data_IF_870871085397
#
_entry.id   IF_870871085397
#
_cell.length_a   1.000
_cell.length_b   1.000
_cell.length_c   1.000
_cell.angle_alpha   90.00
_cell.angle_beta   90.00
_cell.angle_gamma   90.00
#
_symmetry.space_group_name_H-M   'P 1'
#
loop_
_entity.id
_entity.type
_entity.pdbx_description
1 polymer ?
#
# COMPACT_ATOMS: atom_id res chain seq x y z
N UNK A 1 -13.28 -0.07 8.82
CA UNK A 1 -12.41 0.60 8.07
C UNK A 1 -10.85 0.47 8.00
N UNK A 2 -10.60 0.62 6.89
CA UNK A 2 -9.17 0.33 5.97
C UNK A 2 -7.98 0.83 6.77
N UNK A 3 -6.80 -0.32 7.05
CA UNK A 3 -5.92 0.40 7.90
C UNK A 3 -4.33 -0.35 6.68
N UNK A 4 -3.31 0.73 6.85
CA UNK A 4 -1.88 0.43 6.60
C UNK A 4 -1.18 -0.26 7.47
N UNK A 5 -0.52 -1.47 7.34
CA UNK A 5 0.44 -2.19 8.32
C UNK A 5 1.88 -2.61 7.81
N UNK A 6 2.78 -2.31 8.19
CA UNK A 6 3.81 -3.14 7.64
C UNK A 6 4.01 -4.12 7.75
N UNK A 7 4.86 -4.74 6.64
CA UNK A 7 4.94 -6.39 6.95
C UNK A 7 6.37 -6.54 6.78
N UNK A 8 6.48 -7.81 7.71
CA UNK A 8 8.11 -8.10 7.57
C UNK A 8 8.51 -6.89 7.90
N UNK A 9 9.40 -7.03 8.97
CA UNK A 9 10.18 -5.62 9.19
C UNK A 9 11.22 -6.16 9.33
N UNK A 10 11.61 -5.66 8.88
CA UNK A 10 12.78 -6.19 8.40
C UNK A 10 13.73 -5.48 8.79
N UNK A 11 14.57 -5.31 9.61
CA UNK A 11 14.50 -4.69 10.05
C UNK A 11 16.21 -5.21 9.98
N UNK A 12 16.13 -5.01 9.39
CA UNK A 12 17.43 -4.77 9.08
C UNK A 12 18.61 -4.25 10.22
N UNK A 13 18.65 -4.57 10.85
CA UNK A 13 19.32 -4.16 11.60
C UNK A 13 20.64 -3.85 11.43
N UNK A 14 20.70 -3.40 10.96
CA UNK A 14 21.72 -3.53 10.33
C UNK A 14 22.75 -3.01 11.32
N UNK A 15 23.05 -3.29 11.88
CA UNK A 15 23.95 -3.30 12.86
C UNK A 15 25.05 -2.41 12.61
N UNK A 16 25.42 -2.21 12.31
CA UNK A 16 26.90 -2.10 12.60
C UNK A 16 27.22 -0.90 13.06
N UNK A 17 27.48 -1.50 13.18
CA UNK A 17 28.46 -1.26 13.59
C UNK A 17 29.16 0.50 13.05
N UNK A 18 28.99 0.41 13.21
CA UNK A 18 29.67 1.92 13.17
C UNK A 18 29.17 2.55 12.74
N UNK A 19 28.80 3.10 12.45
CA UNK A 19 28.41 4.47 12.81
C UNK A 19 27.60 4.67 11.54
N UNK A 20 27.72 5.21 11.01
CA UNK A 20 27.03 5.45 10.32
C UNK A 20 26.16 4.92 9.48
N UNK A 21 25.43 4.64 10.27
CA UNK A 21 24.38 4.08 9.77
C UNK A 21 23.90 4.46 9.29
N UNK A 22 23.14 5.06 9.09
CA UNK A 22 22.33 5.59 8.56
C UNK A 22 21.09 5.19 8.17
N UNK A 23 20.66 4.40 8.28
CA UNK A 23 19.54 4.43 7.73
C UNK A 23 19.25 4.54 6.68
N UNK A 24 18.50 4.27 6.53
CA UNK A 24 17.73 4.72 5.43
C UNK A 24 16.87 3.58 5.48
N UNK A 25 15.69 3.62 5.59
CA UNK A 25 15.15 2.64 5.51
C UNK A 25 15.02 2.21 4.57
N UNK A 26 15.00 1.48 4.73
CA UNK A 26 14.69 0.87 3.31
C UNK A 26 13.67 0.47 3.16
N UNK A 27 12.87 -0.37 2.82
CA UNK A 27 11.73 -0.52 1.94
C UNK A 27 11.00 -1.21 2.57
N UNK A 28 10.60 -0.35 3.62
CA UNK A 28 9.59 -1.29 4.58
C UNK A 28 8.28 -1.44 3.69
N UNK A 29 7.91 -2.73 3.61
CA UNK A 29 6.57 -3.46 2.86
C UNK A 29 5.17 -3.06 3.75
N UNK A 30 4.48 -2.51 3.02
CA UNK A 30 3.30 -2.39 4.05
C UNK A 30 2.08 -3.45 3.18
N UNK A 31 1.10 -3.66 3.90
CA UNK A 31 -0.19 -4.39 3.40
C UNK A 31 -1.35 -3.00 4.09
N UNK A 32 -2.55 -3.50 2.83
CA UNK A 32 -3.60 -2.67 3.73
C UNK A 32 -4.51 -4.15 4.17
N UNK A 33 -4.95 -3.68 5.12
CA UNK A 33 -6.18 -4.56 5.75
C UNK A 33 -7.59 -3.59 5.20
N UNK A 34 -8.03 -4.39 4.61
CA UNK A 34 -9.32 -3.11 3.41
C UNK A 34 -10.56 -3.61 4.40
N UNK A 35 -11.59 -3.12 3.86
CA UNK A 35 -12.92 -3.04 4.91
C UNK A 35 -13.42 -3.71 5.42
N UNK A 36 -13.07 -5.31 5.14
CA UNK A 36 -13.62 -6.55 5.27
C UNK A 36 -12.66 -7.40 6.07
N UNK A 37 -11.45 -6.73 6.36
CA UNK A 37 -10.65 -7.26 7.18
C UNK A 37 -9.53 -8.33 6.87
N UNK A 38 -9.49 -7.93 5.01
CA UNK A 38 -8.66 -9.25 4.34
C UNK A 38 -7.79 -8.14 3.79
N UNK A 39 -6.22 -8.98 3.94
CA UNK A 39 -4.72 -8.00 3.56
C UNK A 39 -4.66 -7.78 1.86
N UNK A 40 -4.70 -6.57 1.60
CA UNK A 40 -4.01 -6.67 0.27
C UNK A 40 -2.58 -6.54 0.05
N UNK A 41 -1.61 -7.14 -0.49
CA UNK A 41 -0.24 -7.05 -0.70
C UNK A 41 -0.75 -6.62 -2.39
N UNK A 42 1.23 -5.97 -2.77
CA UNK A 42 1.44 -6.10 -3.67
C UNK A 42 1.30 -7.13 -4.77
N UNK A 43 0.31 -6.63 -5.80
CA UNK A 43 0.48 -7.91 -6.80
C UNK A 43 -1.27 -8.15 -7.05
N UNK A 44 -1.84 -7.86 -5.76
CA UNK A 44 -3.34 -8.69 -5.26
C UNK A 44 -4.28 -7.00 -6.35
N UNK A 45 -5.31 -7.43 -6.64
CA UNK A 45 -6.42 -6.79 -7.31
C UNK A 45 -7.19 -5.95 -6.30
N UNK A 46 -7.71 -5.19 -6.07
CA UNK A 46 -7.89 -4.17 -5.80
C UNK A 46 -9.27 -2.97 -5.85
N UNK A 47 -10.51 -2.80 -5.74
CA UNK A 47 -11.45 -2.00 -5.84
C UNK A 47 -11.31 -0.68 -4.92
N UNK A 48 -11.10 0.46 -5.56
CA UNK A 48 -11.36 2.06 -4.14
C UNK A 48 -12.20 3.11 -4.68
N UNK A 49 -13.01 2.99 -3.80
CA UNK A 49 -14.00 4.16 -3.67
C UNK A 49 -13.26 5.63 -3.09
N UNK A 50 -12.89 6.45 -3.89
CA UNK A 50 -12.49 7.40 -3.30
C UNK A 50 -14.05 8.75 -3.30
N UNK A 51 -13.50 9.69 -2.47
CA UNK A 51 -14.39 10.65 -1.63
C UNK A 51 -15.18 11.18 -2.66
N UNK A 52 -14.55 11.85 -3.77
CA UNK A 52 -15.20 12.77 -4.56
C UNK A 52 -15.78 11.71 -5.91
N UNK A 53 -16.32 10.10 -5.39
CA UNK A 53 -17.44 9.29 -6.54
C UNK A 53 -16.57 8.74 -7.14
N UNK A 54 -15.20 8.22 -7.51
CA UNK A 54 -14.48 7.91 -8.58
C UNK A 54 -14.67 6.49 -8.31
N UNK A 55 -14.51 5.25 -8.92
CA UNK A 55 -14.42 4.55 -8.33
C UNK A 55 -13.34 3.40 -9.36
N UNK A 56 -12.06 3.16 -8.44
CA UNK A 56 -10.84 2.71 -9.27
C UNK A 56 -10.89 1.36 -9.18
N UNK A 57 -10.63 0.58 -10.15
CA UNK A 57 -9.93 -1.05 -9.53
C UNK A 57 -8.99 -1.24 -10.64
N UNK A 58 -8.31 -1.77 -9.77
CA UNK A 58 -6.82 -2.55 -10.71
C UNK A 58 -6.10 -3.43 -9.74
N UNK A 59 -4.79 -3.35 -10.18
CA UNK A 59 -3.79 -4.34 -9.51
C UNK A 59 -2.94 -3.48 -9.18
N UNK A 60 -2.55 -3.79 -7.59
CA UNK A 60 -1.83 -2.94 -7.00
C UNK A 60 -0.18 -2.81 -6.90
N UNK A 61 0.42 -2.02 -7.59
CA UNK A 61 1.58 -2.20 -7.60
C UNK A 61 2.64 -1.71 -6.50
N UNK A 62 1.81 -1.03 -5.79
CA UNK A 62 2.60 -0.93 -4.85
C UNK A 62 1.79 -0.40 -3.45
N UNK A 63 2.22 -0.07 -2.26
CA UNK A 63 1.58 0.41 -0.76
C UNK A 63 2.52 1.09 0.03
N UNK A 64 2.31 2.17 -0.13
CA UNK A 64 3.43 2.92 0.66
C UNK A 64 2.54 3.50 2.11
N UNK A 65 3.44 3.95 2.89
CA UNK A 65 2.60 4.44 3.85
C UNK A 65 1.49 5.56 4.06
N UNK A 66 1.47 6.42 2.51
CA UNK A 66 0.30 7.26 2.89
C UNK A 66 -0.55 6.90 1.51
N UNK A 67 -0.05 6.36 0.92
CA UNK A 67 -0.92 5.97 -0.59
C UNK A 67 -0.56 5.05 -1.39
N UNK A 68 -1.51 4.25 -2.16
CA UNK A 68 -1.43 3.00 -2.74
C UNK A 68 -1.40 3.36 -4.26
N UNK A 69 -0.46 2.51 -4.96
CA UNK A 69 -0.70 2.91 -6.53
C UNK A 69 -1.43 1.64 -6.88
N UNK A 70 -2.04 1.82 -8.31
CA UNK A 70 -3.09 0.83 -8.36
C UNK A 70 -2.72 1.25 -10.26
N UNK A 71 -2.92 -0.31 -10.88
CA UNK A 71 -2.22 -0.14 -12.37
C UNK A 71 -3.91 -0.12 -13.30
N UNK A 72 -4.52 0.50 -13.63
CA UNK A 72 -6.07 -0.02 -14.07
C UNK A 72 -5.43 -0.43 -15.45
N UNK A 73 -6.74 -0.76 -16.21
CA UNK A 73 -6.67 -1.62 -17.49
C UNK A 73 -5.74 -0.51 -18.35
N UNK A 74 -5.71 0.13 -18.75
CA UNK A 74 -5.10 1.15 -19.39
C UNK A 74 -3.57 0.87 -19.45
N UNK A 75 -2.50 0.18 -18.14
CA UNK A 75 -1.56 0.40 -17.87
C UNK A 75 -1.21 1.76 -17.39
N UNK A 76 -2.31 2.39 -17.01
CA UNK A 76 -2.48 3.81 -16.65
C UNK A 76 -1.79 3.90 -14.74
N UNK A 77 -1.43 4.33 -14.37
CA UNK A 77 -0.63 4.22 -12.81
C UNK A 77 -1.51 5.14 -11.94
N UNK A 78 -2.04 4.78 -11.01
CA UNK A 78 -3.06 5.74 -10.23
C UNK A 78 -2.20 5.65 -8.67
N UNK A 79 -2.13 7.29 -8.40
CA UNK A 79 -1.98 7.42 -6.86
C UNK A 79 -2.56 7.57 -6.33
N UNK A 80 -3.07 7.26 -4.92
CA UNK A 80 -4.51 7.59 -4.18
C UNK A 80 -4.26 7.37 -3.13
N UNK A 81 -4.00 9.00 -2.51
CA UNK A 81 -3.56 9.03 -0.96
C UNK A 81 -5.14 8.49 -0.33
N UNK A 82 -4.21 7.41 0.85
CA UNK A 82 -5.21 6.89 1.73
C UNK A 82 -6.18 7.70 2.53
N UNK A 83 -6.11 9.66 2.61
CA UNK A 83 -6.88 10.12 3.15
C UNK A 83 -8.17 10.13 2.34
N UNK A 84 -7.98 9.80 0.66
CA UNK A 84 -9.38 10.37 -0.28
C UNK A 84 -9.76 8.71 -0.66
N UNK A 85 -9.63 8.22 0.23
CA UNK A 85 -10.42 6.82 -0.37
C UNK A 85 -11.32 6.97 1.14
N UNK A 86 -12.56 6.67 0.42
CA UNK A 86 -14.00 6.25 1.21
C UNK A 86 -14.09 4.63 1.66
N UNK A 87 -13.56 3.81 0.49
CA UNK A 87 -13.89 2.60 0.95
C UNK A 87 -12.55 1.73 0.17
N UNK A 88 -11.74 0.87 0.67
CA UNK A 88 -11.50 -0.39 -0.70
C UNK A 88 -11.50 -1.09 -0.19
N UNK A 89 -11.53 -2.28 -1.27
CA UNK A 89 -11.67 -3.74 -0.88
C UNK A 89 -10.96 -4.49 -1.87
N UNK A 90 -10.31 -5.74 -1.31
CA UNK A 90 -9.47 -6.49 -2.15
C UNK A 90 -10.73 -7.35 -3.05
N UNK A 91 -9.78 -8.22 -4.12
CA UNK A 91 -10.56 -8.65 -5.11
C UNK A 91 -10.38 -10.00 -5.16
N UNK A 92 -11.14 -10.94 -5.22
CA UNK A 92 -10.86 -12.10 -5.16
C UNK A 92 -10.88 -12.82 -6.62
#
# INVERSE_FOLDING_TARGET
MAFVVPVGEELSISVNTNDDVIEKPKDTKFMIVDDEGYGIYENDFASVWVFDGRFISGKVTRISYISIEIIIEQQEKMYIPYKKISRILKNF
#
